data_IF_554491110312
#
_entry.id   IF_554491110312
#
_cell.length_a   1.000
_cell.length_b   1.000
_cell.length_c   1.000
_cell.angle_alpha   90.00
_cell.angle_beta   90.00
_cell.angle_gamma   90.00
#
_symmetry.space_group_name_H-M   'P 1'
#
loop_
_entity.id
_entity.type
_entity.pdbx_description
1 polymer ?
#
# COMPACT_ATOMS: atom_id res chain seq x y z
N UNK A 1 7.80 -13.61 8.56
CA UNK A 1 7.58 -12.60 7.53
C UNK A 1 6.07 -12.84 7.86
N UNK A 2 5.08 -11.93 8.25
CA UNK A 2 3.90 -11.83 8.53
C UNK A 2 3.25 -12.14 6.96
N UNK A 3 2.32 -13.06 6.33
CA UNK A 3 1.65 -13.15 5.68
C UNK A 3 0.28 -12.07 4.83
N UNK A 4 0.41 -11.50 4.05
CA UNK A 4 -0.16 -10.58 3.81
C UNK A 4 -1.56 -11.00 2.92
N UNK A 5 -3.06 -11.00 3.78
CA UNK A 5 -3.86 -11.51 3.17
C UNK A 5 -4.77 -10.81 2.13
N UNK A 6 -4.72 -9.73 2.55
CA UNK A 6 -5.23 -8.49 1.64
C UNK A 6 -4.44 -6.64 1.95
N UNK A 7 -4.72 -6.10 0.51
CA UNK A 7 -4.17 -5.06 0.99
C UNK A 7 -5.47 -3.92 0.32
N UNK A 8 -6.12 -3.16 1.22
CA UNK A 8 -7.49 -2.58 0.75
C UNK A 8 -7.21 -1.15 0.81
N UNK A 9 -7.45 -0.40 -0.25
CA UNK A 9 -6.85 1.13 -0.31
C UNK A 9 -7.86 1.88 -0.16
N UNK A 10 -8.05 2.88 0.68
CA UNK A 10 -8.85 3.77 1.47
C UNK A 10 -9.22 4.94 0.51
N UNK A 11 -8.25 5.74 0.06
CA UNK A 11 -7.88 7.02 -0.66
C UNK A 11 -6.51 6.84 -1.72
N UNK A 12 -6.54 7.91 -2.86
CA UNK A 12 -5.55 7.89 -3.53
C UNK A 12 -5.85 9.03 -4.40
N UNK A 13 -4.60 10.22 -3.44
CA UNK A 13 -4.90 11.74 -4.40
C UNK A 13 -3.75 11.26 -5.24
N UNK A 14 -4.62 11.55 -6.64
CA UNK A 14 -3.66 11.63 -8.19
C UNK A 14 -3.61 12.98 -8.79
N UNK A 15 -3.81 13.93 -8.16
CA UNK A 15 -3.40 15.53 -8.12
C UNK A 15 -2.51 15.50 -8.97
N UNK A 16 -1.61 15.11 -8.33
CA UNK A 16 -0.14 15.50 -8.34
C UNK A 16 0.77 14.72 -9.10
N UNK A 17 1.96 14.62 -9.77
CA UNK A 17 2.71 13.72 -10.44
C UNK A 17 3.52 12.68 -9.69
N UNK A 18 2.99 12.69 -7.88
CA UNK A 18 3.37 11.65 -6.97
C UNK A 18 2.03 11.84 -6.69
N UNK A 19 1.65 10.02 -6.49
CA UNK A 19 0.09 9.72 -6.11
C UNK A 19 0.37 9.10 -4.48
N UNK A 20 -0.49 10.01 -3.72
CA UNK A 20 -0.64 9.73 -2.21
C UNK A 20 -1.82 8.68 -2.09
N UNK A 21 -1.44 7.76 -1.80
CA UNK A 21 -2.02 6.70 -1.18
C UNK A 21 -2.44 6.35 0.37
N UNK A 22 -3.49 6.10 0.92
CA UNK A 22 -3.67 5.63 2.37
C UNK A 22 -4.80 4.38 2.03
N UNK A 23 -3.79 3.09 2.65
CA UNK A 23 -4.81 2.06 2.80
C UNK A 23 -4.61 1.13 3.98
N UNK A 24 -5.21 -0.16 4.44
CA UNK A 24 -5.11 -0.57 5.22
C UNK A 24 -4.63 -2.47 4.52
N UNK A 25 -3.19 -2.79 5.36
CA UNK A 25 -3.19 -4.10 5.16
C UNK A 25 -3.80 -5.07 6.34
N UNK A 26 -4.43 -5.92 5.73
CA UNK A 26 -5.55 -6.90 5.95
C UNK A 26 -4.15 -8.39 6.19
N UNK A 27 -4.46 -8.54 7.51
CA UNK A 27 -3.18 -10.24 7.82
C UNK A 27 -4.12 -10.92 8.87
N UNK A 28 -3.19 -12.20 9.28
CA UNK A 28 -4.07 -13.11 10.46
C UNK A 28 -4.93 -13.16 10.64
N UNK A 29 -5.84 -13.34 9.98
CA UNK A 29 -7.58 -13.41 10.01
C UNK A 29 -7.93 -12.43 10.82
N UNK A 30 -7.61 -11.53 9.71
CA UNK A 30 -9.03 -9.86 10.16
C UNK A 30 -8.11 -8.76 10.68
N UNK A 31 -6.76 -8.69 10.95
CA UNK A 31 -6.53 -7.30 11.76
C UNK A 31 -5.76 -6.35 10.28
N UNK A 32 -6.33 -5.46 10.46
CA UNK A 32 -6.20 -4.59 9.50
C UNK A 32 -4.73 -3.20 10.11
N UNK A 33 -3.99 -3.26 9.49
CA UNK A 33 -3.25 -2.41 9.87
C UNK A 33 -2.71 -1.14 8.90
N UNK A 34 -3.14 0.19 9.08
CA UNK A 34 -2.89 1.33 8.20
C UNK A 34 -1.88 1.33 8.06
N UNK A 35 -1.94 2.11 6.62
CA UNK A 35 -0.52 2.03 5.70
C UNK A 35 -0.75 3.57 5.00
N UNK A 36 0.37 4.43 4.81
CA UNK A 36 0.25 5.56 4.05
C UNK A 36 1.73 5.07 3.04
N UNK A 37 1.30 5.45 1.89
CA UNK A 37 2.54 5.91 0.86
C UNK A 37 2.45 6.43 -0.49
N UNK A 38 3.96 6.91 -0.65
CA UNK A 38 3.52 8.10 -2.00
C UNK A 38 4.19 7.07 -3.42
N UNK A 39 3.71 7.08 -4.26
CA UNK A 39 4.00 6.50 -5.39
C UNK A 39 3.84 7.48 -6.78
N UNK A 40 5.10 7.58 -7.54
CA UNK A 40 5.60 8.22 -8.21
C UNK A 40 5.40 7.37 -9.92
N UNK A 41 3.78 7.94 -10.54
CA UNK A 41 3.07 7.48 -11.17
C UNK A 41 4.07 6.97 -12.96
N UNK A 42 5.13 8.50 -12.55
CA UNK A 42 6.20 8.71 -13.99
C UNK A 42 7.01 7.85 -13.98
N UNK A 43 8.03 7.31 -12.62
CA UNK A 43 8.86 5.93 -12.46
C UNK A 43 8.82 5.09 -12.23
N UNK A 44 7.31 5.03 -12.13
CA UNK A 44 6.09 3.13 -11.96
C UNK A 44 7.40 2.90 -10.21
N UNK A 45 7.28 3.60 -9.47
CA UNK A 45 8.24 3.12 -8.02
C UNK A 45 7.63 4.22 -7.18
N UNK A 46 7.64 3.38 -5.92
CA UNK A 46 7.20 4.09 -4.68
C UNK A 46 8.43 4.85 -3.70
N UNK A 47 8.06 5.91 -3.52
CA UNK A 47 8.96 6.74 -3.13
C UNK A 47 8.79 6.94 -1.62
N UNK A 48 7.91 6.39 -0.84
CA UNK A 48 8.16 6.03 0.83
C UNK A 48 6.45 5.35 0.78
N UNK A 49 7.02 4.40 1.71
CA UNK A 49 5.66 3.64 2.36
C UNK A 49 5.81 3.67 4.02
N UNK A 50 5.28 3.96 4.69
CA UNK A 50 4.93 3.67 6.02
C UNK A 50 3.64 2.88 6.87
N UNK A 51 3.75 2.20 7.71
CA UNK A 51 2.59 1.77 8.30
C UNK A 51 2.71 2.44 9.70
N UNK A 52 1.75 1.77 10.47
CA UNK A 52 1.36 1.62 11.97
C UNK A 52 2.47 0.53 12.84
N UNK A 53 2.69 -0.45 11.98
CA UNK A 53 3.53 -1.90 12.13
C UNK A 53 4.90 -1.61 11.28
N UNK A 54 6.10 -2.10 12.14
CA UNK A 54 7.15 -2.45 11.84
C UNK A 54 6.67 -3.55 10.05
N UNK A 55 7.47 -2.13 9.20
CA UNK A 55 7.36 -3.19 7.80
C UNK A 55 7.93 -4.12 7.44
N UNK A 56 9.33 -4.24 8.20
CA UNK A 56 9.94 -5.04 8.08
C UNK A 56 9.60 -6.86 8.41
N UNK A 57 8.08 -6.91 9.60
CA UNK A 57 7.52 -8.09 9.78
C UNK A 57 6.74 -8.48 8.34
N UNK A 58 6.47 -7.64 7.48
CA UNK A 58 5.94 -8.17 6.20
C UNK A 58 7.15 -8.03 5.45
N UNK A 59 6.31 -9.55 4.16
CA UNK A 59 7.20 -9.14 2.91
C UNK A 59 7.19 -8.24 2.29
N UNK A 60 8.17 -7.87 1.98
CA UNK A 60 7.87 -5.81 1.57
C UNK A 60 8.19 -6.38 0.10
N UNK A 61 8.24 -6.87 -0.41
CA UNK A 61 8.27 -7.19 -2.45
C UNK A 61 6.66 -7.31 -2.74
N UNK A 62 5.92 -8.63 -1.66
CA UNK A 62 4.87 -8.57 -1.41
C UNK A 62 4.10 -7.70 -1.45
N UNK A 63 4.11 -7.00 -0.58
CA UNK A 63 3.35 -5.76 0.14
C UNK A 63 3.01 -4.96 -1.09
N UNK A 64 4.46 -4.62 -1.33
CA UNK A 64 4.55 -3.25 -2.80
C UNK A 64 4.14 -3.74 -3.90
N UNK A 65 3.95 -4.90 -4.21
CA UNK A 65 3.66 -5.45 -5.88
C UNK A 65 1.64 -5.74 -4.98
N UNK A 66 1.12 -6.33 -4.20
CA UNK A 66 -0.28 -6.08 -3.42
C UNK A 66 -0.55 -3.98 -3.83
N UNK A 67 -0.66 -3.47 -3.07
CA UNK A 67 -0.22 -2.41 -3.24
C UNK A 67 -0.58 -1.52 -4.29
N UNK A 68 0.49 -1.96 -4.95
CA UNK A 68 0.60 -1.27 -6.86
C UNK A 68 -0.81 -2.23 -7.37
N UNK A 69 -1.03 -3.42 -7.26
CA UNK A 69 -2.38 -3.77 -7.56
C UNK A 69 -3.31 -3.02 -7.33
N UNK A 70 -3.70 -2.86 -6.20
CA UNK A 70 -4.77 -2.43 -5.48
C UNK A 70 -4.93 -0.46 -6.21
N UNK A 71 -3.94 0.02 -6.06
CA UNK A 71 -3.87 1.12 -6.39
C UNK A 71 -4.00 1.36 -8.04
N UNK A 72 -3.79 0.63 -8.81
CA UNK A 72 -4.34 0.32 -10.62
C UNK A 72 -5.72 0.04 -10.85
N UNK A 73 -6.18 -1.22 -9.78
CA UNK A 73 -7.40 -1.25 -9.62
C UNK A 73 -8.40 -0.60 -8.84
N UNK A 74 -7.85 0.76 -8.17
CA UNK A 74 -8.98 1.83 -7.35
C UNK A 74 -9.89 2.18 -8.32
N UNK A 75 -11.10 1.53 -8.57
CA UNK A 75 -12.31 2.93 -9.39
C UNK A 75 -12.98 3.52 -8.26
N UNK A 76 -12.67 4.58 -8.14
CA UNK A 76 -12.95 6.16 -7.64
C UNK A 76 -14.69 5.99 -7.59
#
# INVERSE_FOLDING_TARGET
MISIDEVCIISIDKSEDVWDIEGEIIFDDDIACPFEASYVAQDDEFEQITAEMDLDEFDRDELLDKIKFAVFNYEE
#
